data_IF_573248384228
#
_entry.id   IF_573248384228
#
_cell.length_a   1.000
_cell.length_b   1.000
_cell.length_c   1.000
_cell.angle_alpha   90.00
_cell.angle_beta   90.00
_cell.angle_gamma   90.00
#
_symmetry.space_group_name_H-M   'P 1'
#
loop_
_entity.id
_entity.type
_entity.pdbx_description
1 polymer ?
#
# COMPACT_ATOMS: atom_id res chain seq x y z
N UNK A 1 -36.44 38.21 33.52
CA UNK A 1 -35.69 37.95 32.54
C UNK A 1 -35.40 36.56 32.86
N UNK A 2 -34.69 35.68 33.81
CA UNK A 2 -33.95 34.93 34.62
C UNK A 2 -35.45 33.65 34.37
N UNK A 3 -36.11 34.34 35.22
CA UNK A 3 -37.35 33.30 35.31
C UNK A 3 -38.23 33.07 34.15
N UNK A 4 -38.00 33.88 32.88
CA UNK A 4 -38.56 33.80 31.35
C UNK A 4 -37.28 32.62 30.43
N UNK A 5 -36.16 32.80 30.82
CA UNK A 5 -35.51 31.92 30.47
C UNK A 5 -35.28 30.34 31.40
N UNK A 6 -35.93 30.21 32.04
CA UNK A 6 -35.62 28.98 33.30
C UNK A 6 -36.73 28.23 32.69
N UNK A 7 -37.85 28.88 32.47
CA UNK A 7 -39.33 28.72 31.48
C UNK A 7 -39.16 27.93 30.60
N UNK A 8 -38.49 28.56 29.71
CA UNK A 8 -38.12 27.94 28.21
C UNK A 8 -36.99 26.81 28.33
N UNK A 9 -36.16 26.99 29.37
CA UNK A 9 -35.14 25.80 29.70
C UNK A 9 -35.77 24.71 29.56
N UNK A 10 -36.69 24.88 30.67
CA UNK A 10 -37.65 23.46 31.35
C UNK A 10 -38.73 22.93 30.29
N UNK A 11 -39.17 23.82 29.35
CA UNK A 11 -40.13 23.44 28.24
C UNK A 11 -38.97 22.92 27.00
N UNK A 12 -37.49 23.21 27.32
CA UNK A 12 -37.02 22.41 26.31
C UNK A 12 -36.58 21.27 26.56
N UNK A 13 -36.47 20.89 27.87
CA UNK A 13 -36.04 19.89 28.10
C UNK A 13 -37.02 18.57 28.08
N UNK A 14 -38.79 19.03 28.57
CA UNK A 14 -39.60 18.00 28.21
C UNK A 14 -39.63 17.85 26.66
N UNK A 15 -39.00 18.27 25.39
CA UNK A 15 -38.93 17.70 24.68
C UNK A 15 -37.73 17.73 23.79
N UNK A 16 -36.42 17.17 24.71
CA UNK A 16 -35.33 16.89 24.06
C UNK A 16 -35.31 15.69 23.53
N UNK A 17 -35.96 14.81 23.66
CA UNK A 17 -35.17 13.80 22.81
C UNK A 17 -35.95 13.80 21.72
N UNK A 18 -36.91 14.24 21.59
CA UNK A 18 -37.53 14.73 20.24
C UNK A 18 -36.08 15.28 19.23
N UNK A 19 -35.87 16.70 19.93
CA UNK A 19 -34.94 17.18 19.20
C UNK A 19 -33.38 16.82 19.12
N UNK A 20 -33.43 15.55 20.14
CA UNK A 20 -32.02 14.62 19.50
C UNK A 20 -32.37 13.83 18.43
N UNK A 21 -33.91 13.34 18.66
CA UNK A 21 -33.82 12.15 17.19
C UNK A 21 -34.02 13.27 15.88
N UNK A 22 -34.30 14.82 16.08
CA UNK A 22 -34.47 15.28 15.19
C UNK A 22 -33.00 15.56 14.54
N UNK A 23 -31.83 15.59 15.51
CA UNK A 23 -30.75 16.37 15.14
C UNK A 23 -29.73 15.01 14.72
N UNK A 24 -30.08 13.40 15.26
CA UNK A 24 -29.61 11.94 14.22
C UNK A 24 -30.18 12.22 12.95
N UNK A 25 -31.50 12.59 12.77
CA UNK A 25 -31.93 12.29 11.25
C UNK A 25 -31.30 13.10 10.65
N UNK A 26 -31.12 14.28 11.03
CA UNK A 26 -30.46 15.84 9.51
C UNK A 26 -28.95 15.31 10.07
N UNK A 27 -27.98 14.82 10.64
CA UNK A 27 -26.75 14.17 10.36
C UNK A 27 -26.78 12.72 9.79
N UNK A 28 -27.70 12.16 9.71
CA UNK A 28 -27.62 11.37 8.80
C UNK A 28 -27.68 11.91 6.73
N UNK A 29 -28.71 12.97 7.01
CA UNK A 29 -28.65 13.42 5.99
C UNK A 29 -27.73 13.81 5.40
N UNK A 30 -26.87 14.81 5.92
CA UNK A 30 -25.89 15.92 6.00
C UNK A 30 -24.78 14.51 5.47
N UNK A 31 -24.10 13.41 6.20
CA UNK A 31 -23.39 12.19 5.64
C UNK A 31 -23.79 11.86 4.36
N UNK A 32 -25.27 11.53 4.32
CA UNK A 32 -25.45 10.81 2.58
C UNK A 32 -25.08 11.85 1.40
N UNK A 33 -25.20 12.93 1.85
CA UNK A 33 -25.16 14.19 0.43
C UNK A 33 -23.89 14.54 0.58
N UNK A 34 -23.24 14.15 1.79
CA UNK A 34 -22.06 14.43 1.75
C UNK A 34 -21.05 13.80 0.75
N UNK A 35 -21.22 12.85 0.77
CA UNK A 35 -20.64 11.58 0.01
C UNK A 35 -21.38 11.08 -1.35
N UNK A 36 -22.73 11.79 -1.85
CA UNK A 36 -23.44 12.19 -2.48
C UNK A 36 -22.24 13.34 -3.78
N UNK A 37 -22.27 14.10 -3.17
CA UNK A 37 -21.79 15.33 -3.95
C UNK A 37 -20.02 14.92 -4.08
N UNK A 38 -19.35 14.25 -3.15
CA UNK A 38 -17.85 13.71 -3.55
C UNK A 38 -17.90 12.80 -4.65
N UNK A 39 -19.03 11.87 -4.04
CA UNK A 39 -18.96 10.99 -5.16
C UNK A 39 -18.83 11.33 -7.21
N UNK A 40 -20.42 12.46 -6.64
CA UNK A 40 -20.15 13.15 -8.72
C UNK A 40 -18.97 14.07 -8.71
N UNK A 41 -18.51 15.18 -8.10
CA UNK A 41 -17.35 15.77 -8.32
C UNK A 41 -16.20 14.99 -8.44
N UNK A 42 -16.45 13.89 -8.26
CA UNK A 42 -15.05 13.32 -7.97
C UNK A 42 -14.57 11.88 -8.79
N UNK A 43 -15.85 11.66 -9.48
CA UNK A 43 -16.49 10.66 -10.75
C UNK A 43 -16.20 9.06 -9.41
N UNK A 44 -16.78 9.22 -8.65
CA UNK A 44 -16.77 7.88 -7.75
C UNK A 44 -17.70 6.97 -7.96
N UNK A 45 -17.39 5.52 -7.91
CA UNK A 45 -18.32 4.67 -8.33
C UNK A 45 -18.78 4.05 -7.58
N UNK A 46 -19.88 3.31 -7.14
CA UNK A 46 -20.64 2.55 -6.17
C UNK A 46 -20.14 1.36 -6.19
N UNK A 47 -19.78 0.73 -5.05
CA UNK A 47 -18.80 -0.86 -4.68
C UNK A 47 -19.59 -1.23 -4.95
N UNK A 48 -19.09 -2.86 -4.75
CA UNK A 48 -20.16 -3.90 -4.61
C UNK A 48 -19.55 -4.82 -3.70
N UNK A 49 -20.30 -4.75 -2.35
CA UNK A 49 -19.89 -5.93 -1.19
C UNK A 49 -20.80 -6.87 -1.14
N UNK A 50 -19.70 -7.76 -1.15
CA UNK A 50 -20.64 -9.24 -0.80
C UNK A 50 -19.34 -9.97 0.51
N UNK A 51 -20.14 -11.13 0.96
CA UNK A 51 -19.50 -12.01 1.93
C UNK A 51 -18.41 -12.40 0.91
N UNK A 52 -17.81 -12.39 0.38
CA UNK A 52 -16.62 -13.49 -1.02
C UNK A 52 -15.54 -13.01 0.16
N UNK A 53 -14.19 -13.17 -0.67
CA UNK A 53 -12.78 -13.09 -0.42
C UNK A 53 -12.23 -12.00 -1.26
N UNK A 54 -12.95 -11.62 -2.29
CA UNK A 54 -12.62 -11.58 -3.22
C UNK A 54 -12.30 -9.71 -3.37
N UNK A 55 -10.98 -9.17 -3.56
CA UNK A 55 -10.82 -7.63 -3.68
C UNK A 55 -10.62 -7.34 -4.91
N UNK A 56 -11.65 -6.95 -5.71
CA UNK A 56 -11.15 -6.75 -6.92
C UNK A 56 -11.73 -5.43 -7.69
N UNK A 57 -10.67 -4.51 -7.82
CA UNK A 57 -10.99 -3.04 -7.77
C UNK A 57 -9.65 -2.61 -9.35
N UNK A 58 -10.90 -2.11 -10.64
CA UNK A 58 -10.24 -1.37 -11.97
C UNK A 58 -9.97 -0.20 -11.94
N UNK A 59 -8.79 0.49 -12.15
CA UNK A 59 -8.36 2.09 -12.31
C UNK A 59 -8.59 2.68 -10.87
N UNK A 60 -8.12 1.89 -9.71
CA UNK A 60 -8.45 2.61 -8.65
C UNK A 60 -7.45 4.13 -8.67
N UNK A 61 -7.86 4.88 -7.60
CA UNK A 61 -7.29 5.95 -7.40
C UNK A 61 -7.27 6.58 -5.57
N UNK A 62 -5.88 7.05 -5.42
CA UNK A 62 -5.77 7.45 -3.91
C UNK A 62 -6.33 8.70 -3.76
N UNK A 63 -7.74 9.31 -3.49
CA UNK A 63 -8.58 10.45 -3.30
C UNK A 63 -7.81 11.78 -2.73
N UNK A 64 -7.05 11.29 -1.55
CA UNK A 64 -6.45 12.45 -0.94
C UNK A 64 -5.20 13.12 -2.05
N UNK A 65 -4.37 11.97 -2.59
CA UNK A 65 -3.22 12.25 -3.06
C UNK A 65 -3.28 13.03 -4.71
N UNK A 66 -4.54 12.46 -5.30
CA UNK A 66 -5.49 12.76 -6.54
C UNK A 66 -6.04 14.35 -6.47
N UNK A 67 -6.67 14.46 -5.11
CA UNK A 67 -7.07 15.95 -4.65
C UNK A 67 -5.84 16.99 -4.42
N UNK A 68 -4.87 16.21 -3.91
CA UNK A 68 -3.70 17.26 -3.98
C UNK A 68 -2.57 17.56 -4.90
N UNK A 69 -3.03 16.50 -5.88
CA UNK A 69 -2.43 17.04 -7.47
C UNK A 69 -2.82 18.31 -8.08
N UNK A 70 -4.16 17.70 -8.13
CA UNK A 70 -5.30 18.64 -8.63
C UNK A 70 -5.25 20.41 -8.01
N UNK A 71 -5.02 20.26 -7.15
CA UNK A 71 -4.96 22.23 -5.88
C UNK A 71 -3.39 22.54 -6.10
N UNK A 72 -2.40 21.59 -7.17
CA UNK A 72 -1.14 22.44 -7.25
C UNK A 72 -0.10 22.31 -6.82
N UNK A 73 -0.62 21.50 -5.41
CA UNK A 73 0.16 21.89 -3.98
C UNK A 73 1.41 21.21 -3.81
N UNK A 74 1.87 20.18 -5.25
CA UNK A 74 2.85 18.75 -5.01
C UNK A 74 3.97 19.02 -6.03
N UNK A 75 3.89 19.20 -6.88
CA UNK A 75 4.76 19.63 -7.97
C UNK A 75 4.96 20.75 -9.11
N UNK A 76 6.07 20.62 -9.52
CA UNK A 76 6.36 21.61 -10.70
C UNK A 76 6.20 20.87 -12.11
N UNK A 77 5.38 19.78 -12.29
CA UNK A 77 5.00 19.43 -13.51
C UNK A 77 4.09 18.60 -13.11
N UNK A 78 2.58 19.44 -13.89
CA UNK A 78 1.23 19.16 -13.95
C UNK A 78 0.61 17.62 -13.93
N UNK A 79 1.34 16.48 -13.96
CA UNK A 79 1.19 14.98 -14.05
C UNK A 79 -0.26 14.85 -13.36
N UNK A 80 -1.15 14.13 -13.93
CA UNK A 80 -2.00 13.73 -13.70
C UNK A 80 -2.30 12.24 -12.48
N UNK A 81 -2.64 11.99 -11.66
CA UNK A 81 -2.84 10.63 -10.64
C UNK A 81 -2.59 9.46 -11.66
N UNK A 82 -2.19 8.35 -11.73
CA UNK A 82 -2.04 7.26 -12.09
C UNK A 82 -2.74 6.00 -11.81
N UNK A 83 -4.09 5.86 -11.99
CA UNK A 83 -4.90 4.59 -11.50
C UNK A 83 -4.29 3.83 -11.94
N UNK A 84 -4.74 2.75 -10.97
CA UNK A 84 -3.95 1.14 -10.62
C UNK A 84 -5.04 0.07 -10.44
N UNK A 85 -5.39 -0.87 -10.61
CA UNK A 85 -6.05 -1.81 -10.75
C UNK A 85 -5.31 -3.03 -9.86
N UNK A 86 -6.48 -3.61 -8.67
CA UNK A 86 -6.19 -4.63 -7.69
C UNK A 86 -7.28 -6.13 -8.01
N UNK A 87 -6.71 -7.09 -7.96
CA UNK A 87 -6.92 -8.38 -7.81
C UNK A 87 -6.18 -9.42 -7.20
N UNK A 88 -6.91 -9.55 -5.96
CA UNK A 88 -6.69 -10.48 -4.97
C UNK A 88 -8.04 -11.40 -4.88
N UNK A 89 -7.95 -12.57 -4.83
CA UNK A 89 -8.94 -13.61 -4.90
C UNK A 89 -8.18 -15.01 -4.43
N UNK A 90 -8.81 -16.11 -4.17
CA UNK A 90 -8.02 -17.47 -3.61
C UNK A 90 -7.25 -17.54 -5.06
N UNK A 91 -6.17 -18.61 -4.88
CA UNK A 91 -6.13 -19.24 -5.90
C UNK A 91 -6.80 -19.60 -7.01
N UNK A 92 -6.49 -19.91 -8.56
CA UNK A 92 -5.48 -19.02 -8.85
C UNK A 92 -5.05 -17.68 -9.21
N UNK A 93 -6.30 -16.90 -9.10
CA UNK A 93 -5.64 -15.21 -9.08
C UNK A 93 -4.99 -15.22 -7.97
N UNK A 94 -5.06 -15.67 -7.11
CA UNK A 94 -4.01 -15.47 -5.72
C UNK A 94 -4.27 -14.04 -4.93
N UNK A 95 -4.06 -14.34 -3.71
CA UNK A 95 -4.49 -13.67 -2.50
C UNK A 95 -3.29 -12.44 -1.87
N UNK A 96 -2.07 -13.11 -2.59
CA UNK A 96 -0.64 -12.42 -2.07
C UNK A 96 -0.18 -11.54 -3.52
N UNK A 97 -0.43 -10.22 -4.00
CA UNK A 97 0.95 -9.51 -4.37
C UNK A 97 1.81 -9.18 -3.87
N UNK A 98 3.13 -9.86 -4.19
CA UNK A 98 4.63 -9.33 -4.06
C UNK A 98 5.29 -8.46 -4.73
N UNK A 99 4.94 -6.84 -4.60
CA UNK A 99 4.72 -5.80 -4.66
C UNK A 99 6.30 -5.00 -4.64
N UNK A 100 7.32 -5.29 -6.16
CA UNK A 100 8.61 -4.96 -6.13
C UNK A 100 8.78 -3.35 -6.61
N UNK A 101 9.93 -2.75 -6.78
CA UNK A 101 10.28 -1.58 -7.53
C UNK A 101 10.83 -0.35 -6.50
N UNK A 102 11.27 0.63 -7.53
CA UNK A 102 12.18 1.34 -6.32
C UNK A 102 11.18 2.70 -5.20
N UNK A 103 11.57 2.84 -4.56
CA UNK A 103 11.21 3.54 -3.28
C UNK A 103 10.26 4.55 -3.89
N UNK A 104 10.41 5.66 -4.69
CA UNK A 104 10.03 6.50 -5.58
C UNK A 104 8.89 6.10 -7.34
N UNK A 105 8.63 4.60 -6.90
CA UNK A 105 7.61 3.94 -7.85
C UNK A 105 6.15 4.42 -7.39
N UNK A 106 6.13 4.74 -5.78
CA UNK A 106 4.80 4.78 -5.70
C UNK A 106 4.71 3.80 -4.84
N UNK A 107 5.01 2.02 -4.57
CA UNK A 107 4.59 1.02 -3.46
C UNK A 107 3.56 2.01 -2.75
N UNK A 108 4.45 2.45 -1.49
CA UNK A 108 3.49 2.79 -0.30
C UNK A 108 2.15 3.83 -0.31
N UNK A 109 2.23 4.67 -1.72
CA UNK A 109 0.60 5.12 -1.86
C UNK A 109 -0.35 4.00 -2.53
N UNK A 110 0.46 2.96 -3.29
CA UNK A 110 -0.34 1.56 -3.66
C UNK A 110 -1.32 1.37 -2.82
N UNK A 111 -0.43 0.94 -2.18
CA UNK A 111 -0.58 -0.12 -0.70
C UNK A 111 -1.81 1.04 0.31
N UNK A 112 -1.92 1.96 0.22
CA UNK A 112 -2.62 3.11 1.07
C UNK A 112 -4.02 3.41 0.30
N UNK A 113 -3.47 3.36 -1.05
CA UNK A 113 -4.57 3.39 -1.85
C UNK A 113 -6.03 2.33 -1.42
N UNK A 114 -5.19 0.92 -1.44
CA UNK A 114 -5.98 0.28 -1.48
C UNK A 114 -6.84 -0.48 0.04
N UNK A 115 -5.73 0.30 0.93
CA UNK A 115 -6.86 -0.03 2.12
C UNK A 115 -7.78 1.15 2.22
N UNK A 116 -7.76 2.53 1.56
CA UNK A 116 -8.56 3.81 1.67
C UNK A 116 -9.93 3.39 0.70
N UNK A 117 -9.71 2.92 -0.28
CA UNK A 117 -11.29 1.80 -0.95
C UNK A 117 -11.71 0.99 -0.38
N UNK A 118 -10.92 0.09 0.55
CA UNK A 118 -11.76 -0.84 1.86
C UNK A 118 -12.69 -0.18 2.76
N UNK A 119 -11.88 1.08 2.88
CA UNK A 119 -12.62 1.42 4.16
C UNK A 119 -13.52 2.48 3.53
N UNK A 120 -13.57 2.83 2.72
CA UNK A 120 -15.09 4.18 1.95
C UNK A 120 -15.98 3.13 1.13
N UNK A 121 -15.74 2.34 1.03
CA UNK A 121 -16.72 1.08 0.62
C UNK A 121 -17.45 0.48 1.75
N UNK A 122 -16.59 0.43 2.90
CA UNK A 122 -17.46 -0.64 3.93
C UNK A 122 -18.00 0.79 4.96
N UNK A 123 -17.52 1.75 4.95
CA UNK A 123 -18.10 2.91 5.43
C UNK A 123 -19.07 2.94 4.66
N UNK A 124 -19.51 3.02 3.38
CA UNK A 124 -21.16 3.20 2.51
C UNK A 124 -21.06 4.39 2.00
N UNK A 125 -19.59 5.01 1.71
CA UNK A 125 -19.03 5.75 0.53
C UNK A 125 -19.46 4.86 -0.88
N UNK A 126 -19.59 6.01 -2.29
CA UNK A 126 -18.62 5.72 -3.03
C UNK A 126 -17.26 5.71 -3.06
N UNK A 127 -16.74 5.25 -4.06
CA UNK A 127 -15.02 4.40 -3.98
C UNK A 127 -14.24 5.03 -5.61
N UNK A 128 -13.17 5.90 -5.36
CA UNK A 128 -12.51 6.60 -6.36
C UNK A 128 -11.69 5.39 -7.07
N UNK A 129 -12.95 4.63 -7.85
CA UNK A 129 -12.62 3.72 -8.64
C UNK A 129 -13.29 3.51 -9.86
N UNK A 130 -12.81 2.79 -11.50
CA UNK A 130 -13.77 2.58 -12.23
C UNK A 130 -14.96 1.33 -12.16
N UNK A 131 -14.36 0.74 -11.03
CA UNK A 131 -15.24 -0.63 -11.46
C UNK A 131 -14.31 -1.27 -9.11
N UNK A 132 -15.53 -1.06 -8.52
CA UNK A 132 -15.15 -2.37 -7.20
C UNK A 132 -16.02 -3.23 -6.87
N UNK A 133 -15.45 -4.52 -6.40
CA UNK A 133 -16.27 -5.58 -5.70
C UNK A 133 -15.11 -5.72 -4.42
N UNK A 134 -15.71 -5.33 -3.13
CA UNK A 134 -15.08 -5.91 -1.93
C UNK A 134 -16.16 -6.51 -1.07
N UNK A 135 -14.95 -7.80 -0.85
CA UNK A 135 -15.65 -9.14 0.17
C UNK A 135 -15.53 -8.15 1.47
N UNK A 136 -16.03 -8.41 1.96
CA UNK A 136 -16.26 -7.85 3.52
C UNK A 136 -14.65 -7.89 4.17
N UNK A 137 -13.77 -7.10 4.01
CA UNK A 137 -12.88 -7.20 4.88
C UNK A 137 -13.36 -6.89 7.09
N UNK A 138 -12.63 -8.06 7.64
CA UNK A 138 -13.00 -8.01 9.02
C UNK A 138 -12.38 -7.03 9.98
N UNK A 139 -10.62 -7.21 9.18
CA UNK A 139 -9.72 -6.45 10.03
C UNK A 139 -8.85 -5.95 8.69
N UNK A 140 -8.17 -4.76 8.66
CA UNK A 140 -6.90 -3.83 8.34
C UNK A 140 -6.08 -4.21 8.75
N UNK A 141 -4.72 -4.52 8.32
CA UNK A 141 -3.47 -4.04 9.16
C UNK A 141 -2.90 -3.59 8.32
N UNK A 142 -1.87 -2.77 8.86
CA UNK A 142 -0.70 -1.78 8.49
C UNK A 142 0.23 -1.84 8.19
N UNK A 143 1.23 -2.44 8.74
CA UNK A 143 2.70 -2.00 8.51
C UNK A 143 3.41 -1.33 7.10
N UNK A 144 3.20 -0.10 7.34
CA UNK A 144 3.53 1.29 6.03
C UNK A 144 4.62 2.08 7.42
N UNK A 145 5.88 2.30 6.78
CA UNK A 145 6.91 2.57 7.91
C UNK A 145 6.85 3.97 8.12
N UNK A 146 6.49 4.01 9.39
CA UNK A 146 6.22 5.22 10.66
C UNK A 146 7.63 6.00 10.05
N UNK A 147 7.79 7.26 10.28
CA UNK A 147 8.62 8.19 11.15
C UNK A 147 9.41 7.77 12.28
N UNK A 148 10.66 7.50 12.00
CA UNK A 148 11.49 6.91 13.20
C UNK A 148 10.70 7.97 14.88
N UNK A 149 10.12 6.56 15.57
CA UNK A 149 9.57 7.44 16.97
C UNK A 149 10.93 6.76 17.81
N UNK A 150 11.65 7.86 17.69
CA UNK A 150 12.76 7.29 19.05
C UNK A 150 12.54 7.70 20.54
N UNK A 151 11.11 7.63 20.62
CA UNK A 151 10.70 7.56 21.86
C UNK A 151 10.73 6.18 23.09
N UNK A 152 10.95 5.11 22.56
CA UNK A 152 10.70 4.39 23.37
C UNK A 152 12.08 3.43 22.89
N UNK A 153 12.79 3.06 24.53
CA UNK A 153 13.55 2.00 24.90
C UNK A 153 13.90 1.08 24.24
N UNK A 154 13.44 0.42 22.75
CA UNK A 154 12.90 -0.56 22.36
C UNK A 154 13.86 0.00 20.62
N UNK A 155 14.73 -1.22 20.18
CA UNK A 155 14.92 -0.98 18.85
C UNK A 155 13.93 -0.67 17.32
N UNK A 156 14.01 -0.05 16.94
CA UNK A 156 12.87 -0.05 15.52
C UNK A 156 12.77 -0.81 15.14
N UNK A 157 13.22 -2.24 14.64
CA UNK A 157 13.14 -3.44 14.62
C UNK A 157 12.64 -4.55 15.38
N UNK A 158 12.70 -4.33 16.96
CA UNK A 158 11.98 -5.19 17.54
C UNK A 158 10.64 -4.47 17.73
N UNK A 159 10.47 -3.31 17.42
CA UNK A 159 8.69 -2.64 17.67
C UNK A 159 8.37 -2.97 15.70
N UNK A 160 9.08 -3.32 15.16
CA UNK A 160 8.03 -3.70 13.72
C UNK A 160 8.20 -5.18 13.46
N UNK A 161 8.86 -6.33 14.46
CA UNK A 161 8.72 -7.79 14.99
C UNK A 161 7.47 -7.46 15.87
N UNK A 162 7.26 -6.91 16.52
CA UNK A 162 5.72 -7.38 17.36
C UNK A 162 4.69 -6.98 16.56
N UNK A 163 4.78 -5.41 16.00
CA UNK A 163 3.55 -5.55 15.06
C UNK A 163 3.66 -6.87 14.10
N UNK A 164 4.50 -7.28 13.43
CA UNK A 164 4.36 -8.20 12.43
C UNK A 164 3.83 -9.29 12.91
N UNK A 165 4.06 -9.69 14.75
CA UNK A 165 3.89 -10.95 15.08
C UNK A 165 1.90 -10.85 16.07
N UNK A 166 1.97 -9.56 16.11
CA UNK A 166 0.04 -9.18 16.22
C UNK A 166 -0.54 -9.05 14.49
N UNK A 167 -0.12 -9.07 13.84
CA UNK A 167 -0.49 -9.59 12.30
C UNK A 167 -0.76 -10.58 12.05
N UNK A 168 0.45 -11.71 12.11
CA UNK A 168 0.57 -12.74 12.12
C UNK A 168 -0.53 -13.57 13.01
N UNK A 169 -0.91 -13.29 13.83
CA UNK A 169 -1.47 -13.90 15.35
C UNK A 169 -2.74 -13.24 15.29
N UNK A 170 -3.27 -12.52 14.89
CA UNK A 170 -4.77 -12.11 14.52
C UNK A 170 -5.49 -11.98 13.02
N UNK A 171 -4.92 -12.10 11.79
CA UNK A 171 -5.13 -12.15 10.70
C UNK A 171 -5.81 -12.95 10.63
N UNK A 172 -6.83 -13.24 9.64
CA UNK A 172 -7.69 -14.03 9.52
C UNK A 172 -7.77 -14.39 7.66
N UNK A 173 -8.84 -15.11 7.51
CA UNK A 173 -8.37 -15.19 5.82
C UNK A 173 -9.52 -14.27 5.20
N UNK A 174 -10.16 -13.36 6.14
CA UNK A 174 -11.20 -12.36 5.17
C UNK A 174 -10.21 -11.18 5.99
N UNK A 175 -9.16 -10.88 6.55
CA UNK A 175 -8.21 -9.91 6.60
C UNK A 175 -7.83 -9.50 5.39
N UNK A 176 -7.24 -8.16 5.27
CA UNK A 176 -6.30 -7.44 4.41
C UNK A 176 -5.26 -6.70 5.11
N UNK A 177 -4.24 -7.20 4.65
CA UNK A 177 -2.60 -7.15 5.31
C UNK A 177 -2.05 -6.41 4.22
N UNK A 178 -1.11 -5.21 4.44
CA UNK A 178 -0.59 -4.23 3.79
C UNK A 178 1.10 -4.29 4.70
N UNK A 179 1.86 -4.88 4.34
CA UNK A 179 3.35 -4.75 4.60
C UNK A 179 4.55 -4.38 3.81
N UNK A 180 5.26 -3.56 4.08
CA UNK A 180 5.76 -2.23 3.68
C UNK A 180 7.23 -2.21 4.19
N UNK A 181 8.39 -3.57 3.23
CA UNK A 181 9.71 -3.41 3.48
C UNK A 181 10.08 -4.34 4.90
N UNK A 182 9.04 -5.30 5.05
CA UNK A 182 9.23 -6.45 6.13
C UNK A 182 10.71 -6.75 6.48
N UNK A 183 11.58 -6.73 7.43
CA UNK A 183 13.32 -7.60 7.20
C UNK A 183 14.37 -6.42 6.73
N UNK A 184 14.07 -4.91 6.76
CA UNK A 184 15.04 -4.15 6.60
C UNK A 184 15.52 -3.48 7.57
N UNK A 185 15.60 -3.62 8.91
CA UNK A 185 16.08 -3.15 10.14
C UNK A 185 17.39 -4.23 10.99
N UNK A 186 17.51 -5.44 9.69
CA UNK A 186 18.42 -6.31 10.28
C UNK A 186 19.08 -6.83 9.09
N UNK A 187 20.48 -7.52 9.30
CA UNK A 187 21.25 -8.37 8.44
C UNK A 187 20.65 -8.56 6.77
N UNK A 188 20.96 -8.48 5.60
CA UNK A 188 20.43 -9.02 4.27
C UNK A 188 19.81 -9.89 4.80
N UNK A 189 20.21 -11.51 4.79
CA UNK A 189 19.90 -12.88 4.91
C UNK A 189 18.77 -12.89 5.92
N UNK A 190 18.85 -12.46 7.18
CA UNK A 190 17.86 -12.54 8.27
C UNK A 190 16.51 -11.86 7.98
N UNK A 191 17.20 -10.79 7.26
CA UNK A 191 15.88 -9.99 6.82
C UNK A 191 14.96 -10.70 5.68
N UNK A 192 15.78 -11.17 4.64
CA UNK A 192 14.96 -12.33 3.41
C UNK A 192 14.20 -12.98 4.21
N UNK A 193 14.89 -14.33 4.94
CA UNK A 193 14.22 -14.95 5.90
C UNK A 193 12.79 -14.54 6.50
N UNK A 194 12.91 -13.94 7.46
CA UNK A 194 12.16 -13.70 8.68
C UNK A 194 10.65 -12.94 7.42
N UNK A 195 11.03 -12.09 6.46
CA UNK A 195 10.20 -11.74 5.77
C UNK A 195 9.49 -13.14 4.66
N UNK A 196 10.18 -13.57 4.02
CA UNK A 196 9.99 -14.88 3.56
C UNK A 196 8.89 -15.72 4.66
N UNK A 197 9.06 -16.08 5.62
CA UNK A 197 8.59 -16.83 6.61
C UNK A 197 7.25 -16.03 7.03
N UNK A 198 6.93 -15.04 6.93
CA UNK A 198 5.97 -14.39 7.26
C UNK A 198 5.01 -14.50 6.53
N UNK A 199 5.49 -13.94 4.99
CA UNK A 199 4.80 -14.16 4.02
C UNK A 199 4.06 -15.69 3.79
N UNK A 200 4.70 -16.81 3.47
CA UNK A 200 4.54 -18.12 4.22
C UNK A 200 3.32 -18.21 4.80
N UNK A 201 3.25 -17.87 5.67
CA UNK A 201 2.28 -18.09 6.84
C UNK A 201 0.91 -17.27 6.80
N UNK A 202 0.96 -16.17 6.11
CA UNK A 202 -0.18 -15.27 5.93
C UNK A 202 -0.33 -15.81 4.68
N UNK A 203 0.16 -16.81 3.73
CA UNK A 203 -0.27 -17.41 2.47
C UNK A 203 -1.20 -18.72 2.99
N UNK A 204 -0.52 -19.34 3.55
CA UNK A 204 -1.10 -20.48 4.23
C UNK A 204 -2.26 -20.03 4.67
N UNK A 205 -2.59 -18.82 5.29
CA UNK A 205 -4.44 -18.41 5.67
C UNK A 205 -4.91 -17.96 4.85
N UNK A 206 -4.52 -17.61 3.32
CA UNK A 206 -4.76 -16.63 2.60
C UNK A 206 -5.21 -15.67 2.62
N UNK A 207 -4.65 -14.95 3.37
CA UNK A 207 -5.14 -13.83 3.67
C UNK A 207 -4.79 -13.01 2.50
N UNK A 208 -5.79 -11.74 2.22
CA UNK A 208 -5.47 -10.91 1.45
C UNK A 208 -4.31 -9.92 1.92
N UNK A 209 -3.19 -10.36 0.66
CA UNK A 209 -2.23 -9.13 1.36
C UNK A 209 -1.30 -8.82 -0.18
N UNK A 210 -1.12 -7.61 0.50
CA UNK A 210 0.22 -6.61 -0.18
C UNK A 210 1.78 -6.73 0.30
N UNK A 211 2.39 -7.21 -0.24
CA UNK A 211 3.51 -7.17 0.11
C UNK A 211 4.28 -6.55 -0.22
N UNK A 212 4.49 -5.40 -0.21
CA UNK A 212 5.83 -4.35 -0.93
C UNK A 212 7.21 -4.71 -0.24
N UNK A 213 8.59 -4.77 -1.34
CA UNK A 213 9.59 -5.60 -0.61
C UNK A 213 10.78 -4.56 -1.29
N UNK A 214 12.29 -4.73 -1.27
CA UNK A 214 13.31 -4.72 -1.75
C UNK A 214 13.96 -6.23 -2.20
N UNK A 215 13.53 -6.85 -1.70
CA UNK A 215 14.17 -8.81 -1.93
C UNK A 215 13.15 -9.22 -3.00
N UNK A 216 13.34 -9.00 -4.02
CA UNK A 216 13.26 -10.17 -5.16
C UNK A 216 13.56 -11.49 -5.55
N UNK A 217 14.40 -11.83 -4.24
CA UNK A 217 14.50 -13.32 -3.80
C UNK A 217 13.34 -14.31 -3.49
N UNK A 218 12.63 -13.53 -2.92
CA UNK A 218 11.70 -14.08 -1.94
C UNK A 218 10.59 -14.45 -3.00
N UNK A 219 9.92 -14.00 -4.42
CA UNK A 219 9.61 -14.84 -5.17
C UNK A 219 9.68 -16.14 -5.77
N UNK A 220 11.04 -15.82 -5.59
CA UNK A 220 11.99 -17.76 -5.69
C UNK A 220 11.76 -18.62 -4.92
N UNK A 221 12.45 -17.95 -3.38
CA UNK A 221 12.01 -18.89 -2.21
C UNK A 221 10.86 -19.05 -2.02
N UNK A 222 10.01 -18.63 -2.04
CA UNK A 222 8.82 -19.24 -1.70
C UNK A 222 7.19 -19.09 -2.10
N UNK A 223 7.50 -18.84 -3.95
CA UNK A 223 6.83 -19.08 -4.60
C UNK A 223 6.22 -20.55 -4.85
N UNK A 224 6.91 -21.59 -4.78
CA UNK A 224 5.77 -22.93 -4.54
C UNK A 224 5.72 -23.21 -3.26
N UNK A 225 5.92 -22.56 -2.22
CA UNK A 225 5.67 -23.24 -0.83
C UNK A 225 4.24 -22.54 -0.88
N UNK A 226 3.58 -21.49 -1.61
CA UNK A 226 2.38 -20.05 -1.29
C UNK A 226 1.44 -20.96 -2.39
N UNK A 227 1.46 -22.18 -2.99
CA UNK A 227 0.58 -22.96 -4.09
C UNK A 227 -0.15 -21.90 -4.21
N UNK A 228 0.43 -21.21 -5.36
CA UNK A 228 -0.07 -20.14 -6.28
C UNK A 228 -0.77 -19.09 -5.60
N UNK A 229 -1.19 -18.52 -4.14
CA UNK A 229 -1.22 -17.62 -3.75
C UNK A 229 -0.35 -16.49 -3.89
N UNK A 230 0.74 -16.30 -4.22
CA UNK A 230 2.05 -15.76 -4.24
C UNK A 230 1.53 -15.52 -5.79
N UNK A 231 1.68 -13.94 -6.03
CA UNK A 231 1.37 -13.07 -7.43
C UNK A 231 2.82 -12.05 -7.49
N UNK A 232 3.87 -12.03 -8.70
CA UNK A 232 4.72 -10.75 -8.38
C UNK A 232 4.15 -9.83 -9.32
N UNK A 233 4.38 -9.23 -8.53
CA UNK A 233 3.98 -7.25 -9.30
C UNK A 233 4.84 -6.59 -9.08
N UNK A 234 5.44 -5.48 -10.20
CA UNK A 234 6.05 -4.35 -10.08
C UNK A 234 5.90 -3.05 -10.00
N UNK A 235 6.40 -1.86 -9.53
CA UNK A 235 6.17 -0.54 -9.86
C UNK A 235 6.86 -0.46 -11.51
N UNK A 236 5.92 0.25 -12.54
CA UNK A 236 6.66 0.07 -13.89
C UNK A 236 7.81 1.39 -13.70
N UNK A 237 8.70 0.60 -14.63
CA UNK A 237 9.93 2.22 -14.54
C UNK A 237 10.63 2.01 -15.91
N UNK A 238 10.34 3.05 -16.79
CA UNK A 238 10.65 3.52 -18.07
C UNK A 238 12.02 4.05 -18.42
N UNK A 239 12.54 3.39 -19.14
CA UNK A 239 14.05 4.13 -19.37
C UNK A 239 13.94 5.01 -21.04
N UNK A 240 14.06 6.48 -20.70
CA UNK A 240 14.39 7.56 -21.94
C UNK A 240 15.63 7.38 -22.16
N UNK A 241 16.17 7.26 -23.37
CA UNK A 241 17.09 7.58 -24.24
C UNK A 241 17.07 8.63 -25.42
N UNK A 242 17.75 9.91 -24.68
CA UNK A 242 18.47 11.07 -25.50
C UNK A 242 19.60 10.81 -25.94
N UNK A 243 19.99 10.73 -27.32
CA UNK A 243 21.01 11.03 -28.21
C UNK A 243 22.09 11.73 -27.62
N UNK A 244 23.15 10.92 -26.78
CA UNK A 244 24.14 12.05 -26.08
C UNK A 244 23.66 12.10 -24.96
N UNK A 245 22.79 11.86 -24.04
CA UNK A 245 22.40 12.01 -22.71
C UNK A 245 22.57 10.56 -22.03
N UNK A 246 22.91 10.62 -20.59
CA UNK A 246 22.74 9.56 -19.45
C UNK A 246 21.13 8.92 -19.94
N UNK A 247 20.84 8.21 -19.60
CA UNK A 247 19.56 7.12 -19.53
C UNK A 247 18.97 7.63 -18.71
N UNK A 248 17.70 7.92 -18.51
CA UNK A 248 16.68 9.05 -17.47
C UNK A 248 15.81 7.87 -17.21
N UNK A 249 15.78 7.53 -16.43
CA UNK A 249 14.60 7.02 -15.82
C UNK A 249 13.44 7.31 -15.42
N UNK A 250 11.92 7.26 -15.87
CA UNK A 250 10.73 8.08 -15.43
C UNK A 250 9.84 6.74 -14.86
N UNK A 251 9.70 7.13 -13.69
CA UNK A 251 8.60 6.49 -13.07
C UNK A 251 7.09 6.60 -13.50
N UNK A 252 6.42 5.84 -14.21
CA UNK A 252 5.30 5.45 -14.62
C UNK A 252 4.29 5.95 -13.88
N UNK A 253 4.25 5.45 -12.08
CA UNK A 253 3.56 4.98 -11.30
C UNK A 253 2.59 4.08 -11.51
N UNK A 254 2.80 3.14 -12.68
CA UNK A 254 1.99 2.09 -12.86
C UNK A 254 2.34 0.63 -12.03
N UNK A 255 1.10 -0.12 -11.44
CA UNK A 255 1.72 -1.29 -11.25
C UNK A 255 1.69 -2.53 -12.63
N UNK A 256 2.52 -3.20 -12.32
CA UNK A 256 2.08 -3.95 -13.89
C UNK A 256 2.85 -5.75 -12.99
N UNK A 257 2.06 -6.46 -13.63
CA UNK A 257 2.58 -7.95 -13.56
C UNK A 257 4.16 -8.13 -13.82
N UNK A 258 4.76 -9.41 -12.86
CA UNK A 258 6.23 -9.62 -12.80
C UNK A 258 6.99 -8.90 -11.97
N UNK A 259 8.48 -9.80 -11.62
CA UNK A 259 9.38 -9.16 -10.55
C UNK A 259 9.75 -7.58 -11.45
N UNK A 260 10.67 -6.83 -10.46
CA UNK A 260 11.80 -6.04 -11.07
C UNK A 260 12.90 -6.80 -11.41
N UNK A 261 13.69 -6.58 -12.45
CA UNK A 261 14.58 -7.26 -12.74
C UNK A 261 16.07 -6.43 -12.38
N UNK A 262 15.81 -5.27 -11.45
CA UNK A 262 16.64 -4.58 -10.86
C UNK A 262 16.50 -3.38 -10.04
N UNK A 263 17.50 -3.51 -9.21
CA UNK A 263 17.43 -2.36 -7.93
C UNK A 263 17.93 -1.09 -8.84
N UNK A 264 16.90 -0.21 -8.68
CA UNK A 264 17.27 1.37 -9.52
C UNK A 264 18.12 2.03 -8.32
N UNK A 265 18.40 1.69 -7.46
CA UNK A 265 19.58 2.71 -6.00
C UNK A 265 20.39 3.71 -6.24
N UNK A 266 21.34 2.73 -7.52
CA UNK A 266 22.52 3.65 -8.00
C UNK A 266 21.72 4.98 -9.11
N UNK A 267 20.81 4.35 -9.51
CA UNK A 267 19.74 5.66 -11.18
C UNK A 267 19.13 6.47 -9.76
N UNK A 268 18.68 6.31 -8.78
CA UNK A 268 17.70 6.82 -8.31
C UNK A 268 18.91 8.15 -7.20
N UNK A 269 19.77 7.68 -7.05
CA UNK A 269 20.88 8.56 -6.77
C UNK A 269 21.25 9.54 -7.44
N UNK A 270 21.28 9.00 -8.81
CA UNK A 270 21.98 10.15 -10.02
C UNK A 270 21.02 11.32 -10.39
N UNK A 271 19.48 10.79 -10.49
CA UNK A 271 18.43 11.89 -10.58
C UNK A 271 18.35 12.50 -9.19
N UNK A 272 18.67 12.42 -7.78
CA UNK A 272 18.48 12.67 -7.05
C UNK A 272 19.37 14.39 -7.00
N UNK A 273 20.22 14.16 -7.93
CA UNK A 273 21.26 14.67 -8.37
C UNK A 273 23.25 14.58 -7.50
N UNK A 274 22.98 13.23 -6.81
CA UNK A 274 24.68 12.67 -7.00
C UNK A 274 25.82 12.98 -7.92
N UNK A 275 26.84 13.74 -7.44
CA UNK A 275 27.71 13.74 -8.03
C UNK A 275 28.20 12.36 -8.89
N UNK A 276 28.13 12.69 -10.54
CA UNK A 276 29.06 11.85 -11.27
C UNK A 276 30.27 10.68 -10.99
N UNK A 277 30.76 11.42 -10.66
CA UNK A 277 32.11 10.22 -10.04
C UNK A 277 31.39 9.55 -9.22
N UNK A 278 30.38 9.95 -8.22
CA UNK A 278 29.92 8.70 -6.73
C UNK A 278 29.09 8.20 -7.52
N UNK A 279 28.07 8.11 -8.53
CA UNK A 279 27.50 7.17 -9.24
C UNK A 279 27.97 6.56 -9.69
N UNK A 280 29.37 6.63 -10.64
CA UNK A 280 29.83 6.06 -11.21
C UNK A 280 30.73 4.74 -10.33
N UNK A 281 31.17 5.39 -8.90
CA UNK A 281 32.00 4.59 -8.24
C UNK A 281 30.94 3.51 -7.94
N UNK A 282 29.85 4.03 -7.40
CA UNK A 282 29.10 2.93 -6.66
C UNK A 282 28.29 1.89 -7.87
N UNK A 283 28.44 2.33 -9.20
CA UNK A 283 27.75 1.66 -10.29
C UNK A 283 29.25 0.02 -10.23
N UNK A 284 30.37 0.63 -9.99
CA UNK A 284 31.50 -0.33 -9.99
C UNK A 284 31.33 -1.50 -8.88
N UNK A 285 31.54 -0.57 -7.84
CA UNK A 285 31.33 -1.24 -6.71
C UNK A 285 30.06 -2.70 -6.66
N UNK A 286 28.66 -2.47 -7.03
CA UNK A 286 27.71 -3.32 -7.11
C UNK A 286 27.58 -3.75 -8.34
N UNK A 287 28.57 -3.89 -9.63
CA UNK A 287 29.06 -4.93 -10.11
C UNK A 287 29.89 -6.16 -9.63
N UNK A 288 30.67 -5.51 -8.78
CA UNK A 288 31.67 -6.74 -8.18
C UNK A 288 30.75 -7.18 -6.57
N UNK A 289 29.91 -6.73 -5.99
CA UNK A 289 29.23 -7.33 -5.40
C UNK A 289 28.26 -8.28 -6.13
N UNK A 290 27.37 -7.90 -7.23
CA UNK A 290 26.95 -9.31 -7.55
C UNK A 290 27.71 -10.23 -8.25
N UNK A 291 28.85 -9.63 -8.73
CA UNK A 291 30.02 -10.65 -9.39
C UNK A 291 30.22 -12.14 -8.10
N UNK A 292 30.48 -11.35 -7.40
CA UNK A 292 30.71 -12.23 -6.09
C UNK A 292 29.78 -13.31 -5.67
N UNK A 293 28.62 -12.44 -5.90
CA UNK A 293 27.17 -13.49 -5.32
C UNK A 293 26.95 -14.77 -6.04
N UNK A 294 27.16 -13.90 -7.74
CA UNK A 294 26.75 -15.60 -8.53
C UNK A 294 28.15 -16.46 -8.82
N UNK A 295 29.16 -16.26 -7.83
CA UNK A 295 30.16 -17.06 -7.59
C UNK A 295 29.97 -18.03 -6.63
N UNK A 296 29.42 -17.41 -5.61
CA UNK A 296 29.45 -17.91 -4.19
C UNK A 296 28.49 -19.24 -4.50
N UNK A 297 27.29 -18.95 -5.40
CA UNK A 297 26.07 -19.75 -5.96
C UNK A 297 26.10 -21.21 -6.72
N UNK A 298 27.29 -21.03 -7.72
CA UNK A 298 28.12 -22.06 -8.07
C UNK A 298 28.59 -23.27 -7.45
N UNK A 299 29.70 -22.48 -6.28
CA UNK A 299 30.11 -23.09 -5.86
C UNK A 299 29.20 -24.18 -4.36
N UNK A 300 28.44 -23.81 -4.36
CA UNK A 300 27.42 -24.24 -3.37
C UNK A 300 25.92 -25.39 -4.30
N UNK A 301 26.31 -25.50 -5.63
CA UNK A 301 25.77 -26.56 -6.71
C UNK A 301 26.51 -27.96 -6.86
N UNK A 302 27.73 -27.99 -6.56
CA UNK A 302 28.84 -28.94 -6.73
C UNK A 302 29.09 -29.24 -5.20
N UNK A 303 28.21 -29.96 -4.36
CA UNK A 303 28.75 -30.15 -3.10
C UNK A 303 27.23 -31.45 -2.77
#
# INVERSE_FOLDING_TARGET
>A
ENDIFASLRDRVLLVRDELQSMAHAISQIDVVCSHAQVALDRNFTRPLLDGSRELHIEDGRHAVVEAAHLRGSNSRSMRAFVPNSLHLAAAPIGSCWLLTGPNMGGKSTFLRQSAHLVVLAQMGSFVPAKFARVGLVDKLFCRVGSADDLAADKSTFMVEMQETSTILTQATSRSLVLMDEVGRGTAVNDGVAIAGAVLEALCAKQTRMLFATHFTALSDLVGDTCHGELRPYRMEVLEHHVDGQPKQLVFSHRVVEGLAAQSYGVNTAALAGCPPSVVARATELLCQLTHNNDEDSDDRLID
#
